data_IF_183444644409
#
_entry.id   IF_183444644409
#
_cell.length_a   1.000
_cell.length_b   1.000
_cell.length_c   1.000
_cell.angle_alpha   90.00
_cell.angle_beta   90.00
_cell.angle_gamma   90.00
#
_symmetry.space_group_name_H-M   'P 1'
#
loop_
_entity.id
_entity.type
_entity.pdbx_description
1 polymer ?
#
# COMPACT_ATOMS: atom_id res chain seq x y z
N UNK A 1 6.94 -22.94 7.24
CA UNK A 1 6.76 -22.12 8.45
C UNK A 1 5.54 -21.10 8.19
N UNK A 2 4.60 -21.60 8.56
CA UNK A 2 3.17 -21.26 8.40
C UNK A 2 2.48 -21.45 9.30
N UNK A 3 2.74 -20.49 10.72
CA UNK A 3 1.93 -19.78 11.38
C UNK A 3 1.63 -18.44 11.44
N UNK A 4 1.17 -17.63 10.50
CA UNK A 4 0.59 -15.99 10.83
C UNK A 4 -0.98 -16.45 11.22
N UNK A 5 -0.90 -16.54 12.06
CA UNK A 5 -1.77 -16.64 13.27
C UNK A 5 -2.32 -15.73 13.31
N UNK A 6 -3.07 -14.95 12.25
CA UNK A 6 -4.35 -13.94 12.70
C UNK A 6 -3.67 -12.87 13.51
N UNK A 7 -2.48 -11.66 13.68
CA UNK A 7 -1.91 -11.27 14.27
C UNK A 7 -1.61 -9.85 13.45
N UNK A 8 -2.69 -8.78 13.08
CA UNK A 8 -2.85 -7.84 12.43
C UNK A 8 -1.56 -7.01 13.22
N UNK A 9 -0.43 -6.92 12.59
CA UNK A 9 0.76 -6.12 12.65
C UNK A 9 0.58 -4.76 11.78
N UNK A 10 0.94 -3.87 11.97
CA UNK A 10 0.95 -2.15 11.59
C UNK A 10 1.89 -2.71 10.40
N UNK A 11 2.76 -3.47 9.86
CA UNK A 11 3.41 -3.85 8.87
C UNK A 11 2.69 -3.99 7.95
N UNK A 12 2.08 -5.06 8.33
CA UNK A 12 0.80 -5.93 7.27
C UNK A 12 -0.14 -4.66 7.08
N UNK A 13 -1.12 -4.21 7.48
CA UNK A 13 -2.03 -2.80 7.33
C UNK A 13 -1.19 -1.51 6.40
N UNK A 14 -0.05 -1.51 6.61
CA UNK A 14 0.68 -0.71 6.04
C UNK A 14 1.22 -1.35 4.53
N UNK A 15 0.65 -2.37 4.30
CA UNK A 15 1.23 -2.95 2.91
C UNK A 15 -0.03 -2.88 2.26
N UNK A 16 -1.35 -3.59 3.06
CA UNK A 16 -2.49 -3.61 2.24
C UNK A 16 -2.99 -1.87 2.05
N UNK A 17 -2.78 -1.22 2.83
CA UNK A 17 -2.88 0.27 2.76
C UNK A 17 -2.00 1.18 1.53
N UNK A 18 -1.18 0.60 1.27
CA UNK A 18 -0.49 0.98 0.02
C UNK A 18 -0.36 0.24 -1.83
N UNK A 19 -0.99 -1.10 -1.47
CA UNK A 19 -1.97 -2.03 -2.39
C UNK A 19 -3.09 -0.99 -2.83
N UNK A 20 -3.51 -0.82 -2.01
CA UNK A 20 -5.08 -0.26 -2.21
C UNK A 20 -5.24 1.40 -2.97
N UNK A 21 -4.00 2.28 -1.93
CA UNK A 21 -3.23 3.65 -3.24
C UNK A 21 -3.38 3.12 -3.86
N UNK A 22 -2.05 1.90 -4.45
CA UNK A 22 -1.81 1.82 -5.61
C UNK A 22 -2.90 2.07 -6.99
N UNK A 23 -4.27 1.11 -6.34
CA UNK A 23 -5.05 0.90 -6.92
C UNK A 23 -6.04 2.15 -7.38
N UNK A 24 -5.93 3.41 -6.81
CA UNK A 24 -6.74 4.35 -6.79
C UNK A 24 -7.66 4.45 -5.70
N UNK A 25 -7.66 3.72 -4.89
CA UNK A 25 -8.78 4.13 -3.78
C UNK A 25 -8.34 5.17 -3.10
N UNK A 26 -9.26 6.04 -2.45
CA UNK A 26 -9.04 7.31 -1.55
C UNK A 26 -8.87 6.92 -0.18
N UNK A 27 -7.97 6.24 0.32
CA UNK A 27 -7.74 5.58 1.67
C UNK A 27 -7.23 7.06 2.71
N UNK A 28 -7.62 6.97 3.65
CA UNK A 28 -7.44 7.98 5.08
C UNK A 28 -6.63 7.29 6.41
N UNK A 29 -5.74 7.57 6.52
CA UNK A 29 -4.57 7.12 7.45
C UNK A 29 -5.86 7.10 8.73
N UNK A 30 -6.45 8.27 8.96
CA UNK A 30 -7.68 8.34 9.97
C UNK A 30 -8.63 7.34 9.77
N UNK A 31 -9.04 6.18 8.98
CA UNK A 31 -9.96 4.97 9.09
C UNK A 31 -9.09 4.39 9.55
N UNK A 32 -7.76 3.55 9.58
CA UNK A 32 -7.40 3.30 9.87
C UNK A 32 -6.60 3.10 11.62
N UNK A 33 -6.50 4.17 11.78
CA UNK A 33 -6.83 4.58 13.50
C UNK A 33 -7.57 4.57 14.24
N UNK A 34 -8.83 5.06 13.35
CA UNK A 34 -9.90 5.17 13.93
C UNK A 34 -10.47 3.30 14.39
N UNK A 35 -10.26 2.69 13.36
CA UNK A 35 -10.57 1.03 13.31
C UNK A 35 -9.69 0.19 13.85
N UNK A 36 -8.47 0.89 14.37
CA UNK A 36 -7.33 -0.17 15.33
C UNK A 36 -6.78 1.11 16.25
N UNK A 37 -7.62 1.50 17.03
CA UNK A 37 -6.69 2.87 18.67
C UNK A 37 -5.58 2.24 18.90
N UNK A 38 -5.58 0.65 19.39
CA UNK A 38 -4.35 0.41 20.02
C UNK A 38 -3.22 0.27 19.16
N UNK A 39 -3.29 0.81 17.66
CA UNK A 39 -1.98 0.47 17.01
C UNK A 39 -2.31 2.10 16.15
N UNK A 40 -2.57 2.97 16.78
CA UNK A 40 -2.79 4.18 16.25
C UNK A 40 -2.14 4.87 16.08
N UNK A 41 -1.10 5.01 17.11
CA UNK A 41 0.40 5.83 17.25
C UNK A 41 1.22 5.00 16.32
N UNK A 42 1.06 4.03 16.13
CA UNK A 42 2.34 3.03 14.89
C UNK A 42 1.72 3.47 14.10
N UNK A 43 0.90 3.19 13.54
CA UNK A 43 -0.15 3.87 12.26
C UNK A 43 0.33 4.89 11.85
N UNK A 44 0.09 5.80 12.52
CA UNK A 44 0.54 7.61 12.34
C UNK A 44 2.27 7.35 12.14
N UNK A 45 3.59 6.80 12.30
CA UNK A 45 4.42 6.61 12.31
C UNK A 45 4.87 5.93 10.62
N UNK A 46 4.08 4.98 10.97
CA UNK A 46 4.90 3.97 9.58
C UNK A 46 4.19 3.96 8.35
N UNK A 47 2.55 4.46 8.61
CA UNK A 47 1.73 4.56 7.18
C UNK A 47 2.66 5.95 6.47
N UNK A 48 2.76 6.78 7.38
CA UNK A 48 3.49 8.36 5.63
C UNK A 48 4.82 7.90 6.01
N UNK A 49 6.12 7.30 6.71
CA UNK A 49 7.01 6.60 6.19
C UNK A 49 7.14 5.64 4.85
N UNK A 50 5.96 4.75 4.92
CA UNK A 50 6.39 3.86 3.93
C UNK A 50 5.52 4.66 2.39
N UNK A 51 4.73 5.38 2.64
CA UNK A 51 3.99 6.39 1.72
C UNK A 51 5.13 6.66 0.61
N UNK A 52 5.69 7.51 1.58
CA UNK A 52 6.81 8.42 0.77
C UNK A 52 8.04 7.29 0.57
N UNK A 53 8.22 6.37 1.10
CA UNK A 53 9.15 5.30 0.38
C UNK A 53 8.71 4.63 -1.07
N UNK A 54 7.10 4.48 -1.07
CA UNK A 54 6.63 4.28 -2.44
C UNK A 54 6.80 5.48 -3.04
N UNK A 55 6.38 6.60 -3.03
CA UNK A 55 6.61 7.71 -4.11
C UNK A 55 8.09 7.97 -4.50
N UNK A 56 9.02 7.33 -3.60
CA UNK A 56 10.40 7.56 -4.32
C UNK A 56 10.77 6.28 -5.35
N UNK A 57 9.68 5.09 -5.27
CA UNK A 57 10.00 4.15 -6.28
C UNK A 57 9.80 4.44 -7.42
N UNK A 58 11.31 4.40 -8.77
CA UNK A 58 10.77 4.75 -9.95
C UNK A 58 9.31 4.05 -10.30
N UNK A 59 8.60 4.76 -10.94
CA UNK A 59 7.31 4.24 -11.74
C UNK A 59 7.70 3.05 -12.95
N UNK A 60 8.61 1.93 -12.37
CA UNK A 60 9.05 1.47 -13.90
C UNK A 60 7.70 0.20 -14.16
N UNK A 61 6.83 0.71 -14.77
CA UNK A 61 5.83 -0.13 -15.16
C UNK A 61 4.67 -0.14 -16.00
N UNK A 62 4.59 1.55 -16.64
CA UNK A 62 3.60 2.27 -17.52
C UNK A 62 4.24 3.12 -18.29
N UNK A 63 4.34 2.58 -19.80
CA UNK A 63 3.46 2.32 -20.61
C UNK A 63 4.28 1.19 -21.77
N UNK A 64 3.65 0.72 -21.90
CA UNK A 64 3.82 0.13 -23.06
C UNK A 64 2.53 -1.08 -23.91
N UNK A 65 1.53 -0.42 -23.54
CA UNK A 65 0.13 -1.15 -24.63
C UNK A 65 1.08 -0.41 -25.61
N UNK A 66 1.67 -1.34 -26.94
CA UNK A 66 2.12 -1.14 -27.81
C UNK A 66 1.10 -2.75 -28.38
N UNK A 67 -0.42 -2.65 -28.24
CA UNK A 67 -1.40 -3.95 -29.21
C UNK A 67 -1.95 -2.59 -30.04
N UNK A 68 -0.78 -1.64 -30.67
CA UNK A 68 -1.24 -0.86 -31.66
C UNK A 68 -0.01 -1.30 -33.12
N UNK A 69 -0.26 -1.85 -34.06
CA UNK A 69 -0.05 -1.66 -35.20
C UNK A 69 0.84 -3.27 -35.36
N UNK A 70 0.14 -3.70 -36.25
CA UNK A 70 0.88 -4.76 -37.88
C UNK A 70 1.58 -5.94 -37.59
N UNK A 71 1.02 -6.70 -37.86
CA UNK A 71 2.21 -8.22 -39.00
C UNK A 71 0.88 -8.05 -39.87
N UNK A 72 1.59 -8.51 -41.12
CA UNK A 72 1.40 -8.43 -42.23
C UNK A 72 0.57 -9.38 -43.07
#
# INVERSE_FOLDING_TARGET
MDDIGQQISVDALAEEFIERKRRGESLHISEYTAKYPDLADEIEEIFPAMELMEDFKPASGDLSDESASSRP
#
